data_IF_405100276270
#
_entry.id   IF_405100276270
#
_cell.length_a   1.000
_cell.length_b   1.000
_cell.length_c   1.000
_cell.angle_alpha   90.00
_cell.angle_beta   90.00
_cell.angle_gamma   90.00
#
_symmetry.space_group_name_H-M   'P 1'
#
loop_
_entity.id
_entity.type
_entity.pdbx_description
1 polymer ?
#
# COMPACT_ATOMS: atom_id res chain seq x y z
N UNK A 1 -26.11 -63.32 -20.19
CA UNK A 1 -26.00 -61.83 -20.55
C UNK A 1 -24.37 -61.62 -21.11
N UNK A 2 -24.22 -61.98 -22.39
CA UNK A 2 -23.67 -60.96 -23.14
C UNK A 2 -22.78 -60.00 -22.81
N UNK A 3 -21.81 -60.13 -23.40
CA UNK A 3 -20.25 -59.58 -23.86
C UNK A 3 -20.52 -58.51 -24.45
N UNK A 4 -19.61 -57.49 -23.66
CA UNK A 4 -18.92 -55.87 -24.30
C UNK A 4 -17.93 -55.22 -24.04
N UNK A 5 -16.60 -55.94 -25.02
CA UNK A 5 -15.73 -55.60 -25.83
C UNK A 5 -15.69 -54.33 -25.51
N UNK A 6 -13.93 -54.40 -25.56
CA UNK A 6 -13.13 -53.40 -25.55
C UNK A 6 -12.73 -52.82 -26.77
N UNK A 7 -12.77 -51.30 -26.84
CA UNK A 7 -12.67 -50.77 -28.23
C UNK A 7 -11.33 -49.94 -27.95
N UNK A 8 -9.86 -49.96 -28.04
CA UNK A 8 -8.71 -49.08 -28.21
C UNK A 8 -8.88 -48.41 -29.64
N UNK A 9 -9.32 -47.29 -29.73
CA UNK A 9 -9.33 -46.04 -31.03
C UNK A 9 -7.84 -45.28 -30.53
N UNK A 10 -6.46 -45.75 -31.27
CA UNK A 10 -5.20 -44.77 -30.98
C UNK A 10 -5.49 -43.66 -32.85
N UNK A 11 -5.14 -42.56 -32.25
CA UNK A 11 -4.60 -41.61 -33.77
C UNK A 11 -5.26 -40.28 -33.87
N UNK A 12 -4.11 -39.29 -33.77
CA UNK A 12 -4.46 -38.18 -34.78
C UNK A 12 -4.30 -36.89 -33.75
N UNK A 13 -2.59 -36.60 -33.79
CA UNK A 13 -1.94 -35.32 -33.78
C UNK A 13 -2.38 -34.18 -34.69
N UNK A 14 -2.87 -32.98 -34.24
CA UNK A 14 -2.58 -32.08 -35.29
C UNK A 14 -2.13 -30.83 -34.36
N UNK A 15 -1.33 -29.94 -34.79
CA UNK A 15 -0.24 -28.87 -34.04
C UNK A 15 -1.15 -27.73 -35.06
N UNK A 16 -1.57 -26.87 -33.42
CA UNK A 16 -2.07 -25.22 -34.40
C UNK A 16 -0.60 -24.49 -33.47
N UNK A 17 -0.51 -24.03 -34.13
CA UNK A 17 0.90 -22.68 -33.40
C UNK A 17 -0.23 -21.46 -33.74
N UNK A 18 -0.24 -20.74 -32.38
CA UNK A 18 -1.04 -19.64 -32.75
C UNK A 18 0.21 -18.72 -32.65
N UNK A 19 -0.04 -17.62 -33.42
CA UNK A 19 1.23 -16.90 -33.24
C UNK A 19 0.72 -15.72 -32.28
N UNK A 20 1.75 -14.74 -32.25
CA UNK A 20 2.33 -14.09 -31.36
C UNK A 20 0.82 -12.83 -31.46
N UNK A 21 0.73 -12.53 -29.97
CA UNK A 21 -0.04 -11.20 -29.75
C UNK A 21 1.31 -11.07 -28.71
N UNK A 22 1.92 -9.96 -29.49
CA UNK A 22 2.93 -9.43 -28.32
C UNK A 22 2.06 -7.88 -27.60
N UNK A 23 1.34 -7.75 -26.84
CA UNK A 23 0.59 -7.15 -25.97
C UNK A 23 1.54 -6.10 -25.83
N UNK A 24 1.87 -5.19 -26.65
CA UNK A 24 2.73 -4.02 -25.90
C UNK A 24 1.99 -2.80 -24.64
N UNK A 25 1.95 -3.12 -23.57
CA UNK A 25 1.89 -1.94 -22.69
C UNK A 25 2.69 -1.30 -22.58
N UNK A 26 2.37 0.04 -23.44
CA UNK A 26 2.73 1.60 -22.98
C UNK A 26 1.93 2.10 -21.57
N UNK A 27 2.17 1.82 -20.83
CA UNK A 27 1.78 2.55 -19.58
C UNK A 27 2.50 4.08 -19.45
N UNK A 28 1.79 4.68 -19.94
CA UNK A 28 2.03 6.35 -19.82
C UNK A 28 2.05 6.49 -18.21
N UNK A 29 3.00 6.57 -17.43
CA UNK A 29 2.67 7.59 -16.23
C UNK A 29 3.39 8.83 -16.40
N UNK A 30 1.48 9.83 -16.34
CA UNK A 30 2.39 11.08 -16.26
C UNK A 30 2.56 11.37 -15.06
N UNK A 31 3.91 11.50 -15.08
CA UNK A 31 4.75 12.46 -14.02
C UNK A 31 4.77 14.25 -14.73
N UNK A 32 3.63 14.91 -13.81
CA UNK A 32 4.39 16.18 -13.86
C UNK A 32 5.13 16.63 -12.91
N UNK A 33 6.54 16.68 -12.96
CA UNK A 33 7.13 17.62 -12.34
C UNK A 33 8.14 17.00 -12.20
N UNK A 34 9.21 17.45 -13.05
CA UNK A 34 11.24 17.49 -12.69
C UNK A 34 11.45 16.04 -12.79
N UNK A 35 11.99 16.06 -14.15
CA UNK A 35 13.12 15.86 -14.74
C UNK A 35 14.67 14.79 -14.55
N UNK A 36 13.95 14.38 -14.15
CA UNK A 36 14.93 12.70 -14.00
C UNK A 36 14.08 11.71 -14.33
N UNK A 37 14.37 11.07 -15.74
CA UNK A 37 14.28 9.80 -16.03
C UNK A 37 14.76 8.83 -15.40
N UNK A 38 14.05 7.76 -14.65
CA UNK A 38 14.54 6.88 -14.21
C UNK A 38 14.37 5.57 -15.28
N UNK A 39 15.21 5.41 -16.20
CA UNK A 39 14.47 4.20 -17.03
C UNK A 39 14.91 2.85 -16.37
N UNK A 40 13.69 1.79 -15.91
CA UNK A 40 14.38 0.55 -15.20
C UNK A 40 14.42 -0.17 -16.37
N UNK A 41 15.44 -0.61 -16.74
CA UNK A 41 15.33 -2.01 -17.80
C UNK A 41 15.10 -2.99 -17.29
N UNK A 42 13.83 -3.71 -17.62
CA UNK A 42 13.72 -5.18 -17.18
C UNK A 42 14.01 -5.71 -18.74
N UNK A 43 14.82 -6.36 -18.35
CA UNK A 43 15.31 -7.70 -19.37
C UNK A 43 14.65 -8.90 -18.72
N UNK A 44 13.39 -9.41 -19.47
CA UNK A 44 12.66 -10.55 -19.19
C UNK A 44 12.97 -11.52 -19.79
N UNK A 45 13.86 -11.99 -19.30
CA UNK A 45 14.70 -13.52 -20.11
C UNK A 45 12.99 -14.50 -19.58
N UNK A 46 13.20 -14.95 -20.66
CA UNK A 46 12.14 -15.91 -20.73
C UNK A 46 12.19 -16.88 -19.85
N UNK A 47 11.33 -17.17 -18.76
CA UNK A 47 11.37 -18.26 -18.04
C UNK A 47 11.79 -18.00 -16.90
N UNK A 48 12.26 -16.81 -16.43
CA UNK A 48 11.89 -16.68 -14.73
C UNK A 48 10.84 -15.69 -14.27
N UNK A 49 10.13 -16.29 -13.33
CA UNK A 49 9.34 -15.35 -12.29
C UNK A 49 10.07 -14.46 -11.36
N UNK A 50 10.34 -13.23 -12.24
CA UNK A 50 10.28 -12.16 -11.38
C UNK A 50 9.65 -12.13 -10.50
N UNK A 51 9.91 -12.79 -8.78
CA UNK A 51 9.49 -12.22 -7.52
C UNK A 51 9.76 -10.92 -7.28
N UNK A 52 8.77 -10.21 -6.86
CA UNK A 52 9.50 -8.58 -6.67
C UNK A 52 9.56 -8.79 -5.09
N UNK A 53 11.49 -8.54 -4.64
CA UNK A 53 11.62 -8.45 -2.93
C UNK A 53 10.53 -7.68 -2.25
N UNK A 54 9.79 -7.00 -2.55
CA UNK A 54 9.10 -6.23 -1.44
C UNK A 54 7.92 -6.08 -2.13
N UNK A 55 6.83 -5.95 -1.48
CA UNK A 55 5.22 -5.63 -1.65
C UNK A 55 5.08 -4.56 -0.99
N UNK A 56 4.38 -3.55 -1.64
CA UNK A 56 3.60 -2.45 -1.11
C UNK A 56 2.54 -2.31 -0.37
N UNK A 57 2.03 -2.21 0.98
CA UNK A 57 1.12 -2.06 2.08
C UNK A 57 0.67 -0.94 1.86
N UNK A 58 -0.24 -1.02 1.98
CA UNK A 58 -0.97 0.40 2.17
C UNK A 58 -2.00 0.23 3.25
N UNK A 59 -2.30 1.27 4.10
CA UNK A 59 -3.40 1.68 5.41
C UNK A 59 -3.68 3.19 6.15
N UNK A 60 -4.60 2.83 7.02
CA UNK A 60 -5.04 4.13 7.89
C UNK A 60 -5.46 3.94 8.94
N UNK A 61 -5.01 4.84 9.47
CA UNK A 61 -4.60 4.83 11.44
C UNK A 61 -5.55 6.38 11.74
N UNK A 62 -5.73 6.22 12.92
CA UNK A 62 -6.63 7.68 13.49
C UNK A 62 -5.34 7.96 14.28
N UNK A 63 -5.25 9.20 14.34
CA UNK A 63 -4.27 9.69 15.68
C UNK A 63 -4.98 11.05 16.34
N UNK A 64 -4.78 10.87 17.37
CA UNK A 64 -5.62 12.01 17.95
C UNK A 64 -4.53 12.87 19.15
N UNK A 65 -4.58 13.87 19.16
CA UNK A 65 -3.68 14.81 20.07
C UNK A 65 -4.91 14.88 21.64
N UNK A 66 -3.82 15.07 22.19
CA UNK A 66 -4.12 14.95 23.87
C UNK A 66 -5.36 16.04 24.24
N UNK A 67 -6.36 15.75 24.94
CA UNK A 67 -7.64 16.72 24.90
C UNK A 67 -6.69 17.91 26.07
N UNK A 68 -6.79 19.41 25.69
CA UNK A 68 -6.02 20.22 25.92
C UNK A 68 -7.00 21.46 26.36
N UNK A 69 -6.80 22.54 27.42
CA UNK A 69 -7.89 23.52 27.19
C UNK A 69 -7.12 24.47 26.57
N UNK A 70 -8.14 25.23 25.63
CA UNK A 70 -6.94 25.80 24.26
C UNK A 70 -7.48 25.25 23.17
N UNK A 71 -7.76 25.85 21.74
CA UNK A 71 -7.91 25.49 20.37
C UNK A 71 -6.37 25.19 19.76
N UNK A 72 -5.96 26.45 20.22
CA UNK A 72 -4.18 26.58 19.77
C UNK A 72 -3.18 25.13 20.20
N UNK A 73 -3.52 25.00 21.73
CA UNK A 73 -2.40 24.27 22.24
C UNK A 73 -3.25 22.89 22.33
N UNK A 74 -4.64 22.35 21.62
CA UNK A 74 -4.99 21.05 21.32
C UNK A 74 -4.63 20.63 19.58
N UNK A 75 -4.28 21.89 18.95
CA UNK A 75 -3.98 21.48 17.59
C UNK A 75 -2.54 21.40 17.60
N UNK A 76 -1.48 21.82 18.47
CA UNK A 76 -0.35 21.59 18.64
C UNK A 76 -0.10 20.19 19.25
N UNK A 77 -0.61 19.92 19.93
CA UNK A 77 -0.68 18.19 21.13
C UNK A 77 -1.22 17.62 19.61
N UNK A 78 -2.24 17.50 18.66
CA UNK A 78 -2.14 17.01 17.90
C UNK A 78 -0.81 16.74 16.50
N UNK A 79 -0.29 18.05 16.53
CA UNK A 79 0.71 18.26 15.33
C UNK A 79 1.79 17.36 16.47
N UNK A 80 2.02 17.42 17.17
CA UNK A 80 3.01 16.21 18.02
C UNK A 80 2.93 15.01 18.13
N UNK A 81 1.86 14.32 18.39
CA UNK A 81 0.87 13.18 17.95
C UNK A 81 1.25 13.06 16.44
N UNK A 82 1.21 13.54 15.41
CA UNK A 82 1.33 13.47 14.10
C UNK A 82 2.58 13.25 13.96
N UNK A 83 3.55 13.98 14.42
CA UNK A 83 5.05 14.27 14.36
C UNK A 83 5.70 12.39 14.66
N UNK A 84 5.22 12.43 15.85
CA UNK A 84 5.05 11.08 16.88
C UNK A 84 5.40 9.69 15.94
N UNK A 85 3.51 9.51 15.55
CA UNK A 85 3.40 8.62 15.15
C UNK A 85 4.29 8.62 13.53
N UNK A 86 4.33 9.68 12.83
CA UNK A 86 5.41 9.10 11.72
C UNK A 86 6.97 8.83 12.01
N UNK A 87 7.11 9.05 13.17
CA UNK A 87 8.43 8.81 13.71
C UNK A 87 8.37 7.49 13.92
N UNK A 88 7.28 6.38 14.85
CA UNK A 88 7.34 5.12 15.07
C UNK A 88 6.84 4.52 13.70
N UNK A 89 6.35 4.64 12.42
CA UNK A 89 6.27 4.16 11.51
C UNK A 89 7.45 4.19 10.74
N UNK A 90 8.30 5.09 10.78
CA UNK A 90 9.61 5.10 10.06
C UNK A 90 10.73 4.18 11.32
N UNK A 91 10.47 3.84 12.62
CA UNK A 91 11.38 2.91 13.54
C UNK A 91 11.21 1.63 13.13
N UNK A 92 9.50 1.29 13.02
CA UNK A 92 8.75 -0.07 12.57
C UNK A 92 9.20 -0.24 11.11
N UNK A 93 9.47 0.61 10.00
CA UNK A 93 9.77 0.18 8.98
C UNK A 93 11.33 0.28 8.94
N UNK A 94 12.03 0.10 9.51
CA UNK A 94 13.34 -0.09 9.94
C UNK A 94 14.38 -0.44 8.14
N UNK A 95 14.96 0.25 7.19
CA UNK A 95 14.91 0.54 5.80
C UNK A 95 14.38 2.16 5.26
N UNK A 96 14.13 2.74 6.13
CA UNK A 96 13.12 3.68 5.37
C UNK A 96 12.32 3.56 4.32
N UNK A 97 11.04 2.34 4.09
CA UNK A 97 10.59 2.13 3.05
C UNK A 97 9.28 2.78 2.93
N UNK A 98 9.20 3.56 3.91
CA UNK A 98 8.09 4.19 4.25
C UNK A 98 8.09 5.66 2.69
N UNK A 99 6.96 5.07 2.09
CA UNK A 99 6.49 5.73 0.77
C UNK A 99 5.81 7.38 0.76
N UNK A 100 4.34 7.14 1.79
CA UNK A 100 3.96 7.76 2.01
C UNK A 100 3.61 8.09 3.90
N UNK A 101 3.53 8.91 4.19
CA UNK A 101 3.41 8.70 5.68
C UNK A 101 2.53 10.37 5.67
N UNK A 102 1.04 10.43 5.87
CA UNK A 102 0.15 11.92 6.03
C UNK A 102 -1.10 11.25 7.10
N UNK A 103 -0.79 12.51 7.90
CA UNK A 103 -1.69 12.47 8.92
C UNK A 103 -3.23 13.10 8.70
N UNK A 104 -3.24 13.46 7.72
CA UNK A 104 -4.91 13.97 7.12
C UNK A 104 -5.06 15.29 7.38
N UNK A 105 -6.80 15.79 7.22
CA UNK A 105 -6.92 17.00 8.10
C UNK A 105 -7.32 16.96 9.29
N UNK A 106 -6.97 17.58 10.33
CA UNK A 106 -7.35 17.77 11.47
C UNK A 106 -8.60 18.14 11.78
N UNK A 107 -9.48 17.26 11.97
CA UNK A 107 -10.80 17.75 12.70
C UNK A 107 -11.15 17.60 14.26
N UNK A 108 -11.76 18.90 14.92
CA UNK A 108 -12.39 19.23 15.80
C UNK A 108 -13.46 18.41 16.47
N UNK A 109 -13.18 17.89 17.69
CA UNK A 109 -14.34 17.23 18.23
C UNK A 109 -13.95 17.95 19.66
N UNK A 110 -14.97 18.18 20.70
CA UNK A 110 -14.92 18.94 22.13
C UNK A 110 -14.96 17.41 23.05
N UNK A 111 -14.07 17.42 23.94
CA UNK A 111 -14.17 16.22 24.50
C UNK A 111 -14.51 16.06 26.10
N UNK A 112 -15.36 15.41 25.82
CA UNK A 112 -16.53 15.39 27.79
C UNK A 112 -15.48 14.27 28.44
N UNK A 113 -14.35 13.86 28.44
CA UNK A 113 -13.69 12.52 28.92
C UNK A 113 -13.46 13.31 30.60
N UNK A 114 -13.28 14.51 30.46
CA UNK A 114 -13.30 15.24 32.14
C UNK A 114 -14.71 15.85 33.04
N UNK A 115 -15.77 14.99 31.81
CA UNK A 115 -16.74 15.66 32.44
C UNK A 115 -17.54 16.83 31.79
N UNK A 116 -19.25 16.85 31.52
CA UNK A 116 -19.81 17.94 30.65
C UNK A 116 -19.11 18.99 31.13
N UNK A 117 -18.58 19.69 29.95
CA UNK A 117 -18.39 21.04 30.06
C UNK A 117 -17.15 21.29 30.84
N UNK A 118 -16.26 20.21 30.13
CA UNK A 118 -14.44 20.03 30.71
C UNK A 118 -14.10 21.35 29.95
N UNK A 119 -14.38 21.91 28.99
CA UNK A 119 -13.84 22.92 28.45
C UNK A 119 -12.64 22.58 27.21
N UNK A 120 -12.30 21.41 27.64
CA UNK A 120 -10.92 20.56 26.86
C UNK A 120 -11.58 20.44 25.06
N UNK A 121 -9.88 20.26 24.69
CA UNK A 121 -10.13 20.71 23.15
C UNK A 121 -9.48 19.67 22.23
N UNK A 122 -9.64 18.62 21.58
CA UNK A 122 -9.35 17.28 20.89
C UNK A 122 -9.01 17.90 19.61
N UNK A 123 -8.29 17.45 18.39
CA UNK A 123 -8.62 17.22 16.91
C UNK A 123 -7.95 15.50 16.96
N UNK A 124 -8.38 15.23 15.82
CA UNK A 124 -8.42 14.22 15.26
C UNK A 124 -8.23 14.08 13.90
N UNK A 125 -7.71 13.10 12.93
CA UNK A 125 -7.68 13.02 11.60
C UNK A 125 -7.50 11.44 11.37
N UNK A 126 -7.81 11.27 10.49
CA UNK A 126 -7.37 9.89 9.58
C UNK A 126 -6.14 10.04 8.72
N UNK A 127 -5.54 9.15 9.21
CA UNK A 127 -3.75 8.93 8.69
C UNK A 127 -3.72 8.08 7.61
N UNK A 128 -2.92 8.12 6.71
CA UNK A 128 -2.78 6.92 5.95
C UNK A 128 -1.36 6.97 5.22
N UNK A 129 -1.31 5.60 5.07
CA UNK A 129 0.99 5.56 5.30
C UNK A 129 0.57 4.94 3.69
N UNK A 130 1.76 4.41 3.26
CA UNK A 130 2.37 3.49 2.23
C UNK A 130 3.77 3.12 2.47
N UNK A 131 3.89 1.70 2.84
CA UNK A 131 5.38 1.03 2.90
C UNK A 131 5.30 0.15 1.90
N UNK A 132 6.96 0.17 1.98
CA UNK A 132 7.25 -1.30 1.37
C UNK A 132 7.79 -2.30 2.42
N UNK A 133 7.47 -3.50 1.81
CA UNK A 133 7.85 -4.85 2.85
C UNK A 133 8.30 -5.54 2.47
N UNK A 134 9.54 -6.05 2.78
CA UNK A 134 10.43 -6.86 2.16
C UNK A 134 9.51 -8.60 2.21
N UNK A 135 8.96 -9.23 0.81
CA UNK A 135 8.51 -10.33 1.05
C UNK A 135 10.24 -11.12 1.55
N UNK A 136 9.84 -11.80 2.78
CA UNK A 136 10.94 -12.68 3.24
C UNK A 136 10.25 -14.17 2.42
N UNK A 137 11.16 -14.54 1.09
CA UNK A 137 10.91 -15.46 0.30
C UNK A 137 11.38 -16.42 1.50
N UNK A 138 10.80 -17.64 2.03
CA UNK A 138 10.49 -19.11 2.38
C UNK A 138 11.25 -19.66 3.36
#
# INVERSE_FOLDING_TARGET
>A
MKTLVLLVSVLGLVFAAFAEDTTTIKQKIHNDGDGKESSVLIQTTKGAKIQPDYEIMSGDEEIAGEPIAGRAEAYKAWKDACADWKKELKENNKDGQVLLASCGTAKFTKDDSAGAGSGLYVYRSEAKYKIRVRIKDR
#
